data_IF_153736469262
#
_entry.id   IF_153736469262
#
_cell.length_a   1.000
_cell.length_b   1.000
_cell.length_c   1.000
_cell.angle_alpha   90.00
_cell.angle_beta   90.00
_cell.angle_gamma   90.00
#
_symmetry.space_group_name_H-M   'P 1'
#
loop_
_entity.id
_entity.type
_entity.pdbx_description
1 polymer ?
#
# COMPACT_ATOMS: atom_id res chain seq x y z
N UNK A 1 -20.00 -17.47 -20.53
CA UNK A 1 -19.90 -17.25 -19.11
C UNK A 1 -18.35 -17.46 -18.62
N UNK A 2 -17.16 -16.77 -18.73
CA UNK A 2 -15.90 -17.43 -18.67
C UNK A 2 -15.93 -17.93 -17.29
N UNK A 3 -15.63 -18.99 -16.79
CA UNK A 3 -15.54 -19.83 -15.53
C UNK A 3 -14.37 -18.95 -14.85
N UNK A 4 -14.50 -18.77 -13.33
CA UNK A 4 -14.25 -18.55 -12.27
C UNK A 4 -12.95 -19.86 -11.99
N UNK A 5 -11.45 -19.39 -12.65
CA UNK A 5 -10.61 -19.66 -12.09
C UNK A 5 -10.34 -20.22 -10.44
N UNK A 6 -10.65 -21.48 -9.93
CA UNK A 6 -10.39 -21.75 -9.01
C UNK A 6 -9.18 -21.36 -8.68
N UNK A 7 -8.70 -20.30 -8.04
CA UNK A 7 -7.07 -20.18 -7.96
C UNK A 7 -6.60 -20.65 -6.51
N UNK A 8 -6.20 -21.81 -6.59
CA UNK A 8 -5.60 -21.96 -5.34
C UNK A 8 -4.49 -21.19 -5.45
N UNK A 9 -4.49 -20.07 -4.29
CA UNK A 9 -3.90 -19.33 -3.62
C UNK A 9 -3.36 -19.98 -2.66
N UNK A 10 -1.76 -20.82 -3.21
CA UNK A 10 -0.88 -21.51 -2.06
C UNK A 10 -0.51 -20.34 -1.50
N UNK A 11 0.07 -20.30 -0.03
CA UNK A 11 -0.31 -19.21 0.80
C UNK A 11 0.50 -17.71 0.39
N UNK A 12 0.01 -17.15 -0.39
CA UNK A 12 0.57 -15.74 -1.11
C UNK A 12 0.73 -14.61 -0.70
N UNK A 13 1.53 -14.03 -0.17
CA UNK A 13 1.85 -13.13 0.19
C UNK A 13 1.48 -11.77 -0.48
N UNK A 14 0.62 -11.07 0.06
CA UNK A 14 1.27 -9.39 -0.43
C UNK A 14 1.39 -8.16 0.91
N UNK A 15 1.72 -7.02 0.09
CA UNK A 15 2.13 -6.00 1.24
C UNK A 15 1.29 -4.76 0.77
N UNK A 16 0.87 -4.35 2.24
CA UNK A 16 0.25 -3.05 2.42
C UNK A 16 0.95 -2.39 2.52
N UNK A 17 0.59 -0.92 1.85
CA UNK A 17 1.28 0.29 2.41
C UNK A 17 0.04 1.34 2.76
N UNK A 18 0.18 1.26 3.85
CA UNK A 18 -0.70 1.61 5.18
C UNK A 18 -0.35 3.49 5.02
N UNK A 19 -0.66 3.93 3.65
CA UNK A 19 -0.86 5.59 3.79
C UNK A 19 -0.83 6.59 5.13
N UNK A 20 -0.08 7.09 5.39
CA UNK A 20 -0.38 8.19 6.04
C UNK A 20 -1.70 8.87 6.47
N UNK A 21 -2.89 8.65 5.40
CA UNK A 21 -4.42 8.95 5.49
C UNK A 21 -4.62 7.79 6.25
N UNK A 22 -4.49 6.89 6.10
CA UNK A 22 -5.04 5.48 6.65
C UNK A 22 -4.72 5.22 8.17
N UNK A 23 -3.62 5.19 8.45
CA UNK A 23 -2.82 5.26 9.33
C UNK A 23 -3.34 6.41 10.30
N UNK A 24 -3.60 7.55 9.88
CA UNK A 24 -3.98 8.39 10.59
C UNK A 24 -5.61 8.99 10.69
N UNK A 25 -5.95 8.73 9.79
CA UNK A 25 -7.19 9.30 9.85
C UNK A 25 -8.67 8.50 9.60
N UNK A 26 -8.02 7.56 8.97
CA UNK A 26 -8.66 6.21 9.01
C UNK A 26 -8.17 4.77 9.45
N UNK A 27 -7.82 4.60 10.22
CA UNK A 27 -7.10 3.50 10.72
C UNK A 27 -8.20 2.56 10.50
N UNK A 28 -9.66 1.75 10.85
CA UNK A 28 -10.10 1.00 10.91
C UNK A 28 -10.56 0.66 9.19
N UNK A 29 -10.46 1.10 8.25
CA UNK A 29 -10.44 1.21 6.98
C UNK A 29 -8.53 -0.13 6.39
N UNK A 30 -7.79 0.54 7.12
CA UNK A 30 -6.65 -0.32 7.28
C UNK A 30 -6.86 -1.59 7.58
N UNK A 31 -7.25 -2.10 9.27
CA UNK A 31 -7.76 -3.12 9.77
C UNK A 31 -8.99 -3.95 8.69
N UNK A 32 -10.00 -3.28 8.04
CA UNK A 32 -10.75 -4.08 7.37
C UNK A 32 -9.97 -4.46 5.88
N UNK A 33 -8.95 -3.68 5.69
CA UNK A 33 -8.71 -4.03 4.13
C UNK A 33 -7.71 -5.27 5.29
N UNK A 34 -6.70 -5.48 5.85
CA UNK A 34 -6.42 -6.78 6.25
C UNK A 34 -7.21 -8.07 5.90
N UNK A 35 -8.37 -7.49 6.96
CA UNK A 35 -9.56 -8.56 7.34
C UNK A 35 -10.02 -9.36 5.84
N UNK A 36 -10.20 -8.54 4.88
CA UNK A 36 -11.03 -8.92 3.32
C UNK A 36 -9.23 -9.91 2.93
N UNK A 37 -8.26 -8.98 2.99
CA UNK A 37 -7.21 -9.49 2.17
C UNK A 37 -7.21 -11.18 2.39
N UNK A 38 -6.90 -11.33 3.74
CA UNK A 38 -7.01 -12.98 4.90
C UNK A 38 -7.80 -13.44 4.99
N UNK A 39 -9.10 -13.15 4.56
CA UNK A 39 -10.11 -14.00 4.27
C UNK A 39 -9.78 -15.01 2.97
N UNK A 40 -9.75 -15.42 1.84
CA UNK A 40 -9.14 -16.13 1.22
C UNK A 40 -7.64 -16.85 1.34
N UNK A 41 -7.34 -16.28 3.00
CA UNK A 41 -5.56 -16.92 2.98
C UNK A 41 -4.58 -16.24 2.89
N UNK A 42 -4.44 -15.09 2.14
CA UNK A 42 -3.33 -14.68 1.64
C UNK A 42 -2.73 -14.13 3.12
N UNK A 43 -1.39 -14.17 3.20
CA UNK A 43 -0.33 -13.48 4.05
C UNK A 43 -0.56 -11.65 3.85
N UNK A 44 -0.71 -11.23 4.77
CA UNK A 44 -0.73 -9.87 4.69
C UNK A 44 1.05 -9.43 5.50
N UNK A 45 1.59 -8.69 4.54
CA UNK A 45 2.53 -8.32 4.91
C UNK A 45 3.26 -6.88 5.33
N UNK A 46 3.61 -6.22 6.02
CA UNK A 46 4.29 -4.90 6.25
C UNK A 46 5.55 -4.73 6.24
N UNK A 47 6.11 -3.21 5.73
CA UNK A 47 7.48 -3.08 5.54
C UNK A 47 7.06 -2.14 7.05
N UNK A 48 8.47 -2.97 7.81
CA UNK A 48 8.47 -2.36 9.08
C UNK A 48 8.82 -0.72 9.17
N UNK A 49 9.91 -0.34 8.09
CA UNK A 49 10.45 1.16 8.68
C UNK A 49 9.81 1.83 7.07
N UNK A 50 8.05 1.51 6.88
CA UNK A 50 7.42 2.33 6.41
C UNK A 50 7.43 3.88 6.39
N UNK A 51 7.65 4.55 5.35
CA UNK A 51 7.69 6.21 5.41
C UNK A 51 6.43 6.80 4.90
N UNK A 52 6.25 7.95 4.52
CA UNK A 52 5.27 8.67 3.92
C UNK A 52 5.91 8.99 2.44
N UNK A 53 5.01 8.68 1.78
CA UNK A 53 5.42 8.73 0.18
C UNK A 53 5.64 10.05 -0.34
N UNK A 54 5.35 11.25 0.17
CA UNK A 54 5.86 12.60 0.19
C UNK A 54 5.10 13.26 -0.92
N UNK A 55 3.43 12.94 -0.98
CA UNK A 55 2.37 13.34 -1.60
C UNK A 55 1.88 14.90 -1.25
N UNK A 56 1.65 14.93 0.26
CA UNK A 56 1.11 15.97 1.21
C UNK A 56 2.27 16.90 0.55
N UNK A 57 3.34 16.92 1.14
CA UNK A 57 4.74 17.77 0.78
C UNK A 57 4.17 18.57 -0.80
N UNK A 58 4.59 17.59 -1.95
CA UNK A 58 4.53 17.64 -3.41
C UNK A 58 3.39 18.49 -3.52
N UNK A 59 2.01 18.01 -3.33
CA UNK A 59 0.88 18.90 -3.59
C UNK A 59 0.88 20.02 -3.24
N UNK A 60 1.19 20.42 -1.53
CA UNK A 60 1.49 21.87 -1.45
C UNK A 60 2.49 22.64 -1.46
N UNK A 61 3.29 22.17 -2.79
CA UNK A 61 4.32 23.34 -3.15
C UNK A 61 5.90 22.90 -2.56
N UNK A 62 6.05 21.90 -1.37
CA UNK A 62 7.26 21.88 -1.05
C UNK A 62 7.97 20.51 -1.82
N UNK A 63 8.05 20.76 -3.09
CA UNK A 63 8.61 19.75 -3.92
C UNK A 63 9.85 19.04 -3.83
N UNK A 64 10.77 20.48 -3.80
CA UNK A 64 12.09 20.36 -2.92
C UNK A 64 12.71 18.99 -1.91
N UNK A 65 11.51 19.21 -1.11
CA UNK A 65 11.49 18.96 0.77
C UNK A 65 10.72 17.32 -0.03
N UNK A 66 9.97 17.28 -0.46
CA UNK A 66 9.14 15.61 -0.90
C UNK A 66 9.96 14.85 -1.58
N UNK A 67 11.06 15.18 -2.14
CA UNK A 67 11.87 14.43 -3.32
C UNK A 67 12.48 13.48 -2.16
N UNK A 68 13.11 13.79 -0.96
CA UNK A 68 13.92 12.92 -0.52
C UNK A 68 12.88 11.67 0.50
N UNK A 69 11.81 12.60 0.59
CA UNK A 69 10.68 11.15 1.30
C UNK A 69 10.66 10.45 0.16
N UNK A 70 10.25 10.56 -1.20
CA UNK A 70 9.84 10.09 -2.14
C UNK A 70 10.52 9.23 -2.63
N UNK A 71 11.85 9.20 -2.66
CA UNK A 71 12.91 8.48 -2.60
C UNK A 71 13.45 7.42 -1.52
N UNK A 72 12.81 7.81 -0.73
CA UNK A 72 13.06 6.41 0.69
C UNK A 72 12.17 5.62 0.71
N UNK A 73 10.64 6.26 0.22
CA UNK A 73 9.60 5.38 -0.08
C UNK A 73 9.94 4.70 -1.16
N UNK A 74 10.11 4.95 -2.25
CA UNK A 74 10.85 4.02 -3.76
C UNK A 74 11.72 3.26 -2.69
N UNK A 75 13.00 3.22 -2.26
CA UNK A 75 13.95 2.50 -1.98
C UNK A 75 13.13 1.36 -1.21
N UNK A 76 12.05 1.57 -0.38
CA UNK A 76 11.61 0.46 0.77
C UNK A 76 10.64 -0.40 -0.15
N UNK A 77 10.01 0.09 -1.17
CA UNK A 77 8.87 -0.26 -2.18
C UNK A 77 9.05 -1.37 -2.83
N UNK A 78 10.40 -0.75 -3.71
CA UNK A 78 11.21 -1.83 -4.59
C UNK A 78 12.00 -2.84 -4.09
N UNK A 79 12.35 -2.82 -2.53
CA UNK A 79 12.70 -4.22 -1.94
C UNK A 79 11.80 -5.50 -2.01
N UNK A 80 10.29 -4.89 -1.81
CA UNK A 80 8.85 -5.75 -1.81
C UNK A 80 9.47 -6.53 -3.03
N UNK A 81 8.82 -8.12 -2.22
CA UNK A 81 8.76 -8.80 -2.93
C UNK A 81 7.29 -9.30 -3.37
N UNK A 82 6.78 -9.02 -4.57
CA UNK A 82 5.73 -9.30 -4.87
C UNK A 82 4.10 -8.18 -4.89
N UNK A 83 3.40 -8.53 -4.52
CA UNK A 83 1.88 -7.29 -5.02
C UNK A 83 2.14 -6.32 -4.04
N UNK A 84 2.71 -5.07 -3.97
CA UNK A 84 1.78 -3.69 -3.35
C UNK A 84 0.37 -3.87 -3.31
N UNK A 85 -0.37 -3.40 -1.89
CA UNK A 85 -1.56 -3.31 -2.11
C UNK A 85 -1.78 -1.55 -1.50
N UNK A 86 -2.74 -0.92 -1.74
CA UNK A 86 -2.60 -0.04 -1.52
C UNK A 86 -4.16 0.60 -1.42
N UNK A 87 -4.87 0.89 -0.32
CA UNK A 87 -5.90 0.96 0.42
C UNK A 87 -6.61 2.45 -0.09
N UNK A 88 -5.90 3.11 0.43
CA UNK A 88 -6.01 4.77 -0.32
C UNK A 88 -5.10 5.46 -1.07
N UNK A 89 -5.37 5.70 -2.44
CA UNK A 89 -4.63 6.53 -3.41
C UNK A 89 -5.42 7.51 -4.07
N UNK A 90 -5.29 8.50 -4.23
CA UNK A 90 -5.72 9.59 -5.20
C UNK A 90 -4.71 8.93 -6.05
N UNK A 91 -5.55 8.26 -6.95
CA UNK A 91 -4.90 7.77 -8.18
C UNK A 91 -5.38 9.21 -9.41
N UNK A 92 -4.10 9.86 -9.87
CA UNK A 92 -4.60 10.99 -10.45
C UNK A 92 -5.09 11.05 -11.35
N UNK A 93 -6.13 11.41 -11.61
CA UNK A 93 -7.47 11.89 -12.41
C UNK A 93 -6.72 12.25 -13.53
N UNK A 94 -5.91 11.50 -14.31
CA UNK A 94 -5.07 11.90 -15.82
C UNK A 94 -5.68 10.64 -16.59
#
# INVERSE_FOLDING_TARGET
>A
MPETSNNNLGTQSVTLFATCMIDQMAPTVGESTVEVLEHPGLQVKFVDQQTCCGQPAFNSGFRSESLPVAQRFLELFEAVDGPIIVPSDHAPLW
#
